data_IF_985062591735
#
_entry.id   IF_985062591735
#
_cell.length_a   1.000
_cell.length_b   1.000
_cell.length_c   1.000
_cell.angle_alpha   90.00
_cell.angle_beta   90.00
_cell.angle_gamma   90.00
#
_symmetry.space_group_name_H-M   'P 1'
#
loop_
_entity.id
_entity.type
_entity.pdbx_description
1 polymer ?
#
# COMPACT_ATOMS: atom_id res chain seq x y z
N UNK A 1 -1.10 -53.09 23.53
CA UNK A 1 -2.24 -52.19 24.40
C UNK A 1 -1.48 -51.16 24.54
N UNK A 2 -1.55 -49.97 24.18
CA UNK A 2 -0.72 -48.91 24.22
C UNK A 2 -0.89 -48.02 26.03
N UNK A 3 -0.19 -47.81 26.44
CA UNK A 3 -0.02 -47.02 27.70
C UNK A 3 -0.77 -45.58 27.97
N UNK A 4 -1.66 -45.75 28.16
CA UNK A 4 -2.60 -44.36 28.91
C UNK A 4 -2.28 -43.52 28.56
N UNK A 5 -0.73 -43.66 29.63
CA UNK A 5 -0.02 -42.56 30.04
C UNK A 5 1.58 -41.69 28.71
N UNK A 6 1.44 -42.81 27.88
CA UNK A 6 1.92 -41.97 26.44
C UNK A 6 0.98 -41.23 25.49
N UNK A 7 -0.06 -41.30 25.83
CA UNK A 7 -1.29 -40.26 25.03
C UNK A 7 -1.37 -39.34 25.41
N UNK A 8 -1.31 -38.94 27.40
CA UNK A 8 -1.48 -38.01 27.79
C UNK A 8 -0.26 -37.09 27.47
N UNK A 9 0.71 -37.45 27.64
CA UNK A 9 2.34 -36.77 27.43
C UNK A 9 2.30 -35.91 25.49
N UNK A 10 1.69 -36.91 25.06
CA UNK A 10 1.73 -36.58 23.25
C UNK A 10 0.62 -35.67 23.08
N UNK A 11 -0.43 -35.21 24.04
CA UNK A 11 -1.30 -34.45 23.64
C UNK A 11 -0.93 -32.98 23.87
N UNK A 12 0.13 -32.95 25.48
CA UNK A 12 0.58 -31.87 26.17
C UNK A 12 1.59 -31.54 25.20
N UNK A 13 2.33 -32.20 24.31
CA UNK A 13 3.32 -32.02 23.25
C UNK A 13 2.97 -30.97 21.71
N UNK A 14 1.75 -31.42 21.87
CA UNK A 14 1.21 -31.01 20.76
C UNK A 14 0.53 -29.12 20.80
N UNK A 15 0.09 -29.03 21.74
CA UNK A 15 -0.51 -28.00 22.29
C UNK A 15 0.59 -26.81 23.01
N UNK A 16 1.90 -26.90 22.67
CA UNK A 16 2.86 -26.22 23.24
C UNK A 16 3.44 -25.61 21.97
N UNK A 17 2.98 -26.28 20.77
CA UNK A 17 3.68 -25.78 19.07
C UNK A 17 3.10 -25.04 18.58
N UNK A 18 1.44 -24.68 19.09
CA UNK A 18 0.48 -23.88 18.28
C UNK A 18 0.37 -22.25 18.53
N UNK A 19 1.16 -21.64 19.82
CA UNK A 19 0.92 -20.52 19.68
C UNK A 19 2.57 -19.53 19.05
N UNK A 20 2.41 -19.80 17.63
CA UNK A 20 2.76 -18.55 17.04
C UNK A 20 2.24 -17.19 17.43
N UNK A 21 2.39 -16.47 18.52
CA UNK A 21 2.06 -14.93 18.86
C UNK A 21 2.53 -14.04 17.60
N UNK A 22 1.70 -13.68 16.67
CA UNK A 22 2.48 -12.62 15.40
C UNK A 22 1.79 -11.09 16.26
N UNK A 23 3.29 -11.29 16.83
CA UNK A 23 3.63 -9.77 17.64
C UNK A 23 2.96 -9.11 16.43
N UNK A 24 1.97 -8.36 16.42
CA UNK A 24 1.33 -7.05 15.37
C UNK A 24 2.72 -6.27 15.73
N UNK A 25 3.28 -5.70 14.80
CA UNK A 25 4.47 -4.20 14.99
C UNK A 25 3.44 -3.50 15.14
N UNK A 26 4.30 -2.44 16.39
CA UNK A 26 3.44 -1.86 17.00
C UNK A 26 3.41 -0.42 16.64
N UNK A 27 2.64 0.35 16.37
CA UNK A 27 2.45 1.39 15.97
C UNK A 27 3.78 2.92 16.05
N UNK A 28 4.32 3.01 15.35
CA UNK A 28 5.48 3.99 15.89
C UNK A 28 5.47 4.97 16.56
N UNK A 29 5.73 5.98 17.94
CA UNK A 29 5.10 7.16 18.36
C UNK A 29 6.10 8.10 17.36
N UNK A 30 5.70 9.34 17.54
CA UNK A 30 6.16 10.26 16.80
C UNK A 30 6.04 10.61 15.15
N UNK A 31 6.37 12.05 14.56
CA UNK A 31 6.28 11.74 13.59
C UNK A 31 7.61 11.36 12.87
N UNK A 32 7.10 10.85 11.72
CA UNK A 32 7.99 10.10 10.06
C UNK A 32 9.44 11.31 10.14
N UNK A 33 10.60 10.80 10.15
CA UNK A 33 11.59 11.96 9.70
C UNK A 33 12.33 11.35 8.16
N UNK A 34 12.26 12.23 7.23
CA UNK A 34 12.97 12.27 5.63
C UNK A 34 14.38 12.66 5.91
N UNK A 35 15.18 11.70 5.87
CA UNK A 35 16.47 12.04 5.63
C UNK A 35 16.90 11.38 4.17
N UNK A 36 17.99 12.42 3.49
CA UNK A 36 18.03 12.48 2.25
C UNK A 36 19.10 11.61 2.04
N UNK A 37 18.88 10.20 1.12
CA UNK A 37 19.93 9.66 0.71
C UNK A 37 20.32 9.28 -0.82
N UNK A 38 21.20 8.54 -1.09
CA UNK A 38 21.40 8.10 -2.40
C UNK A 38 20.98 6.30 -2.62
N UNK A 39 20.99 6.53 -4.11
CA UNK A 39 20.99 5.37 -5.14
C UNK A 39 21.78 4.38 -4.59
N UNK A 40 23.09 4.04 -4.27
CA UNK A 40 23.69 3.36 -3.55
C UNK A 40 23.50 2.56 -2.51
N UNK A 41 22.47 3.27 -1.83
CA UNK A 41 21.63 2.58 -0.43
C UNK A 41 20.53 1.84 -0.79
N UNK A 42 20.43 1.91 -1.86
CA UNK A 42 19.28 1.13 -2.23
C UNK A 42 19.83 -0.26 -2.36
N UNK A 43 19.26 -1.44 -2.11
CA UNK A 43 19.57 -2.59 -2.02
C UNK A 43 19.21 -3.19 -3.74
N UNK A 44 20.24 -3.67 -4.49
CA UNK A 44 20.24 -4.50 -5.85
C UNK A 44 19.94 -3.05 -6.54
N UNK A 45 19.87 -1.86 -6.60
CA UNK A 45 19.63 -0.89 -7.03
C UNK A 45 19.96 -0.94 -9.24
N UNK A 46 21.83 -1.09 -9.09
CA UNK A 46 22.36 -1.27 -10.39
C UNK A 46 22.07 -3.01 -10.74
N UNK A 47 21.03 -3.91 -10.34
CA UNK A 47 20.61 -4.64 -11.06
C UNK A 47 18.91 -4.87 -11.31
N UNK A 48 18.39 -3.67 -11.03
CA UNK A 48 17.04 -3.47 -10.87
C UNK A 48 16.77 -3.31 -12.66
N UNK A 49 15.40 -4.12 -12.92
CA UNK A 49 14.84 -3.79 -14.21
C UNK A 49 13.89 -2.80 -14.03
N UNK A 50 14.12 -1.33 -15.07
CA UNK A 50 13.25 -0.46 -14.68
C UNK A 50 11.88 -0.72 -15.35
N UNK A 51 12.26 -0.84 -16.54
CA UNK A 51 11.00 -0.55 -17.18
C UNK A 51 9.52 -0.98 -16.90
N UNK A 52 9.34 -1.81 -15.77
CA UNK A 52 7.64 -1.50 -15.10
C UNK A 52 7.40 -0.14 -14.28
N UNK A 53 8.67 0.12 -13.43
CA UNK A 53 8.87 1.36 -13.09
C UNK A 53 8.17 2.60 -13.77
N UNK A 54 9.10 2.57 -14.70
CA UNK A 54 8.53 3.64 -16.10
C UNK A 54 7.40 3.62 -16.43
N UNK A 55 6.74 2.10 -16.43
CA UNK A 55 5.48 1.71 -16.88
C UNK A 55 4.69 2.81 -16.08
N UNK A 56 4.53 2.45 -14.52
CA UNK A 56 3.91 3.23 -13.48
C UNK A 56 4.29 4.39 -13.41
N UNK A 57 5.16 5.25 -13.56
CA UNK A 57 5.35 6.36 -13.60
C UNK A 57 4.25 7.10 -14.86
N UNK A 58 4.40 6.52 -15.92
CA UNK A 58 4.01 6.88 -17.19
C UNK A 58 1.93 6.70 -16.79
N UNK A 59 1.44 6.14 -16.06
CA UNK A 59 0.43 5.89 -15.99
C UNK A 59 0.00 6.90 -14.71
N UNK A 60 1.10 6.94 -13.61
CA UNK A 60 0.17 8.62 -12.84
C UNK A 60 0.82 9.79 -13.64
N UNK A 61 1.31 9.77 -14.83
CA UNK A 61 1.54 10.83 -15.65
C UNK A 61 0.36 11.64 -15.79
N UNK A 62 -0.55 10.56 -16.34
CA UNK A 62 -1.64 11.10 -17.11
C UNK A 62 -2.70 12.59 -16.16
N UNK A 63 -2.57 12.42 -15.00
CA UNK A 63 -2.96 13.35 -13.81
C UNK A 63 -1.38 14.18 -13.17
N UNK A 64 -0.48 13.43 -13.26
CA UNK A 64 0.74 14.25 -12.90
C UNK A 64 1.37 15.26 -12.79
N UNK A 65 1.29 15.26 -14.46
CA UNK A 65 1.86 16.95 -15.43
C UNK A 65 1.09 17.78 -15.07
N UNK A 66 0.14 17.90 -14.74
CA UNK A 66 -0.64 19.51 -14.34
C UNK A 66 0.02 19.85 -13.37
N UNK A 67 0.88 19.48 -12.44
CA UNK A 67 1.54 19.84 -11.17
C UNK A 67 3.00 20.52 -11.86
N UNK A 68 3.60 21.86 -11.79
CA UNK A 68 4.37 22.46 -12.50
C UNK A 68 5.74 21.77 -12.40
N UNK A 69 5.70 21.25 -11.22
CA UNK A 69 7.10 20.33 -10.74
C UNK A 69 7.58 19.06 -11.69
N UNK A 70 5.93 18.45 -12.07
CA UNK A 70 6.03 17.28 -12.51
C UNK A 70 5.61 17.12 -14.42
N UNK A 71 5.61 18.55 -14.73
CA UNK A 71 5.48 18.57 -15.93
C UNK A 71 6.93 18.33 -16.67
N UNK A 72 8.09 18.82 -16.56
CA UNK A 72 9.30 18.26 -16.95
C UNK A 72 9.98 16.50 -17.12
N UNK A 73 9.40 16.35 -15.58
CA UNK A 73 9.59 14.76 -15.62
C UNK A 73 8.54 13.49 -16.15
N UNK A 74 7.22 13.96 -16.78
CA UNK A 74 6.46 13.28 -17.00
C UNK A 74 6.86 13.74 -19.03
N UNK A 75 7.15 15.09 -19.02
CA UNK A 75 7.56 14.78 -20.60
C UNK A 75 8.96 14.49 -21.09
N UNK A 76 9.59 13.70 -20.42
CA UNK A 76 10.97 13.44 -20.45
C UNK A 76 10.36 12.04 -20.70
N UNK A 77 10.40 11.13 -19.35
CA UNK A 77 9.71 9.97 -19.03
C UNK A 77 8.63 9.04 -20.32
N UNK A 78 8.25 10.11 -20.72
CA UNK A 78 7.67 9.71 -22.09
C UNK A 78 8.11 9.43 -23.45
N UNK A 79 9.62 9.85 -23.57
CA UNK A 79 10.45 10.07 -24.47
C UNK A 79 11.21 8.90 -24.53
N UNK A 80 11.65 7.87 -23.47
CA UNK A 80 12.33 6.80 -22.68
C UNK A 80 11.90 5.53 -23.53
N UNK A 81 13.08 4.68 -24.35
CA UNK A 81 12.62 3.29 -24.28
C UNK A 81 12.90 2.76 -23.28
N UNK A 82 11.42 1.51 -23.15
CA UNK A 82 11.71 0.63 -22.06
C UNK A 82 12.30 -0.63 -22.51
N UNK A 83 13.11 -0.42 -23.65
CA UNK A 83 14.50 -1.83 -23.44
C UNK A 83 15.79 -1.11 -23.19
N UNK A 84 15.57 -0.05 -22.74
CA UNK A 84 17.22 0.63 -22.49
C UNK A 84 17.16 0.99 -21.04
N UNK A 85 17.72 -0.03 -20.25
CA UNK A 85 17.50 -0.22 -18.90
C UNK A 85 18.62 1.08 -18.07
N UNK A 86 19.89 1.13 -18.88
CA UNK A 86 21.00 1.77 -18.49
C UNK A 86 20.39 3.24 -18.88
N UNK A 87 19.28 3.85 -19.65
CA UNK A 87 19.01 5.02 -19.67
C UNK A 87 17.67 5.74 -18.92
N UNK A 88 16.87 4.32 -18.62
CA UNK A 88 16.08 4.40 -16.78
C UNK A 88 16.94 4.68 -15.66
N UNK A 89 17.86 4.18 -15.55
CA UNK A 89 18.91 4.03 -14.56
C UNK A 89 19.25 5.83 -14.40
N UNK A 90 19.48 6.40 -15.21
CA UNK A 90 19.98 7.69 -15.52
C UNK A 90 18.94 8.59 -15.30
N UNK A 91 17.89 8.37 -15.82
CA UNK A 91 16.65 9.32 -16.01
C UNK A 91 16.09 9.01 -14.47
N UNK A 92 15.97 8.02 -14.16
CA UNK A 92 15.59 8.31 -12.19
C UNK A 92 16.44 8.44 -11.36
N UNK A 93 17.60 8.50 -11.80
CA UNK A 93 19.10 9.08 -10.95
C UNK A 93 18.92 10.65 -11.08
N UNK A 94 19.04 10.94 -12.15
CA UNK A 94 18.88 12.76 -12.94
C UNK A 94 18.00 12.94 -11.82
N UNK A 95 16.55 12.27 -11.98
CA UNK A 95 14.95 13.85 -11.75
C UNK A 95 14.85 13.25 -10.15
N UNK A 96 15.41 12.32 -9.41
CA UNK A 96 15.00 12.04 -8.29
C UNK A 96 16.13 12.13 -7.43
N UNK A 97 15.59 12.54 -6.32
CA UNK A 97 16.42 12.31 -5.12
C UNK A 97 15.87 11.11 -3.76
N UNK A 98 16.56 10.04 -3.69
CA UNK A 98 16.19 9.20 -2.93
C UNK A 98 16.35 9.72 -1.55
N UNK A 99 15.17 9.39 -0.82
CA UNK A 99 14.62 10.11 0.86
C UNK A 99 14.56 8.81 1.78
N UNK A 100 15.63 8.24 2.65
CA UNK A 100 15.14 7.10 3.63
C UNK A 100 14.03 7.49 4.71
N UNK A 101 12.77 6.81 4.58
CA UNK A 101 11.88 7.35 5.60
C UNK A 101 12.43 6.41 6.87
N UNK A 102 12.49 7.56 8.00
CA UNK A 102 12.57 6.66 9.12
C UNK A 102 11.00 7.13 10.47
N UNK A 103 10.83 5.87 10.96
CA UNK A 103 9.72 5.87 12.01
C UNK A 103 10.05 6.93 13.00
N UNK A 104 9.23 7.34 13.55
CA UNK A 104 9.46 8.70 15.06
C UNK A 104 10.24 8.32 15.88
N UNK A 105 9.60 7.01 16.14
CA UNK A 105 10.60 6.24 17.08
C UNK A 105 12.27 5.99 16.96
N UNK A 106 12.57 6.33 15.86
CA UNK A 106 14.33 6.48 15.06
C UNK A 106 13.97 4.92 14.26
N UNK A 107 13.16 4.23 14.27
CA UNK A 107 13.32 2.53 13.38
C UNK A 107 13.13 2.90 11.86
N UNK A 108 13.70 1.75 11.01
CA UNK A 108 13.73 2.36 9.82
C UNK A 108 13.48 1.21 9.72
N UNK A 109 12.68 -0.15 10.03
CA UNK A 109 11.78 -1.18 9.87
C UNK A 109 10.14 -0.75 9.42
N UNK A 110 9.51 -1.32 8.29
CA UNK A 110 7.89 -1.60 8.28
C UNK A 110 7.53 -2.26 8.02
N UNK A 111 5.99 -2.07 8.16
CA UNK A 111 5.08 -3.38 7.60
C UNK A 111 4.66 -3.17 6.22
N UNK A 112 4.95 -4.16 4.92
CA UNK A 112 4.82 -4.31 4.33
C UNK A 112 3.42 -5.41 3.88
N UNK A 113 2.27 -4.72 3.24
CA UNK A 113 0.90 -5.38 2.76
C UNK A 113 0.60 -5.62 1.81
N UNK A 114 -0.42 -6.71 1.29
CA UNK A 114 -0.84 -6.48 -0.08
C UNK A 114 -2.37 -6.52 0.22
N UNK A 115 -2.62 -5.99 -1.14
CA UNK A 115 -3.88 -5.69 -1.63
C UNK A 115 -4.26 -6.38 -3.36
N UNK A 116 -5.92 -6.39 -3.19
CA UNK A 116 -6.09 -7.07 -4.90
C UNK A 116 -7.26 -6.83 -5.22
N UNK A 117 -7.48 -6.78 -6.56
CA UNK A 117 -8.97 -6.80 -7.06
C UNK A 117 -9.33 -7.59 -7.52
N UNK A 118 -10.61 -8.25 -6.53
CA UNK A 118 -11.31 -9.34 -6.48
C UNK A 118 -11.77 -10.14 -8.02
N UNK A 119 -11.61 -10.95 -8.23
CA UNK A 119 -13.12 -10.93 -9.44
C UNK A 119 -13.97 -12.18 -8.78
N UNK A 120 -14.77 -11.24 -9.06
CA UNK A 120 -16.42 -11.78 -9.02
C UNK A 120 -17.65 -12.12 -9.81
N UNK A 121 -18.31 -13.39 -9.84
CA UNK A 121 -19.04 -13.31 -10.91
C UNK A 121 -20.71 -12.74 -10.53
N UNK A 122 -20.63 -11.88 -11.94
CA UNK A 122 -22.16 -11.15 -11.33
C UNK A 122 -22.87 -11.18 -12.48
N UNK A 123 -24.13 -10.44 -12.65
CA UNK A 123 -25.06 -10.24 -13.44
C UNK A 123 -25.34 -9.04 -13.22
N UNK A 124 -26.05 -8.28 -14.18
CA UNK A 124 -26.84 -6.84 -14.53
C UNK A 124 -28.20 -7.49 -14.24
N UNK A 125 -28.82 -8.09 -14.80
CA UNK A 125 -30.16 -8.64 -13.84
C UNK A 125 -30.09 -9.60 -13.02
N UNK A 126 -31.23 -9.37 -12.05
CA UNK A 126 -31.18 -10.26 -10.67
C UNK A 126 -31.94 -11.61 -11.04
N UNK A 127 -31.44 -12.78 -10.83
CA UNK A 127 -31.82 -13.93 -10.99
C UNK A 127 -31.89 -14.78 -9.81
N UNK A 128 -32.30 -15.76 -9.83
CA UNK A 128 -32.55 -16.93 -8.57
C UNK A 128 -30.91 -16.90 -7.94
N UNK A 129 -29.33 -16.57 -9.33
CA UNK A 129 -28.33 -17.27 -8.75
C UNK A 129 -27.64 -15.77 -7.73
N UNK A 130 -27.72 -14.75 -8.93
CA UNK A 130 -27.69 -13.14 -9.07
C UNK A 130 -28.48 -12.72 -8.12
N UNK A 131 -28.24 -12.77 -6.55
CA UNK A 131 -29.52 -12.11 -5.95
C UNK A 131 -29.27 -10.73 -5.27
N UNK A 132 -27.85 -10.98 -4.77
CA UNK A 132 -27.47 -9.82 -3.87
C UNK A 132 -26.55 -8.58 -4.96
N UNK A 133 -27.37 -7.22 -4.56
CA UNK A 133 -26.60 -6.49 -5.45
C UNK A 133 -25.59 -5.57 -5.00
N UNK A 134 -25.13 -4.81 -6.55
CA UNK A 134 -23.97 -3.82 -5.73
C UNK A 134 -24.51 -2.58 -5.49
N UNK A 135 -24.78 -1.90 -4.86
CA UNK A 135 -25.38 -0.65 -4.30
C UNK A 135 -24.18 0.75 -5.03
N UNK A 136 -24.14 1.74 -5.77
CA UNK A 136 -24.19 2.53 -5.94
C UNK A 136 -24.30 3.80 -4.64
N UNK A 137 -23.52 5.00 -5.08
CA UNK A 137 -24.35 5.92 -3.82
C UNK A 137 -25.62 6.48 -3.56
N UNK A 138 -26.37 6.34 -2.51
CA UNK A 138 -27.84 6.31 -2.62
C UNK A 138 -27.59 8.02 -2.72
N UNK A 139 -29.06 8.56 -3.08
CA UNK A 139 -29.74 9.95 -3.48
C UNK A 139 -29.81 11.06 -2.47
N UNK A 140 -30.03 10.30 -1.32
CA UNK A 140 -30.34 10.49 0.16
C UNK A 140 -29.15 10.36 0.94
N UNK A 141 -28.12 9.74 0.82
CA UNK A 141 -26.72 9.73 1.21
C UNK A 141 -26.43 11.70 1.71
N UNK A 142 -26.81 11.94 2.89
CA UNK A 142 -26.18 13.21 3.49
C UNK A 142 -24.68 12.79 3.98
N UNK A 143 -23.69 13.99 3.68
CA UNK A 143 -22.42 13.95 3.88
C UNK A 143 -22.15 15.35 4.58
N UNK A 144 -22.31 15.39 6.05
CA UNK A 144 -22.60 16.69 6.99
C UNK A 144 -21.03 16.82 7.30
N UNK A 145 -20.57 18.15 7.44
CA UNK A 145 -19.53 18.76 8.09
C UNK A 145 -19.99 19.67 9.13
N UNK A 146 -19.73 19.14 10.54
CA UNK A 146 -20.30 19.50 11.54
C UNK A 146 -19.28 20.08 12.14
N UNK A 147 -18.38 20.39 12.00
CA UNK A 147 -16.98 20.91 12.74
C UNK A 147 -16.85 22.18 13.27
N UNK A 148 -17.60 23.39 12.86
CA UNK A 148 -18.26 24.54 12.76
C UNK A 148 -19.00 24.40 14.47
N UNK A 149 -19.81 23.26 14.84
CA UNK A 149 -20.74 23.54 15.37
C UNK A 149 -20.30 22.74 17.01
N UNK A 150 -19.37 21.65 15.74
CA UNK A 150 -19.11 20.23 17.04
C UNK A 150 -17.38 20.54 16.86
N UNK A 151 -16.66 21.28 17.28
CA UNK A 151 -15.24 21.04 17.24
C UNK A 151 -14.79 19.38 17.25
N UNK A 152 -15.19 19.44 18.51
CA UNK A 152 -14.80 17.29 18.19
C UNK A 152 -15.15 16.41 17.22
N UNK A 153 -15.74 16.87 15.99
CA UNK A 153 -16.05 16.14 14.62
C UNK A 153 -15.15 16.93 13.64
N UNK A 154 -14.16 17.87 14.22
CA UNK A 154 -13.20 18.29 13.23
C UNK A 154 -12.31 16.99 12.25
N UNK A 155 -12.57 16.56 11.30
CA UNK A 155 -12.09 15.62 10.80
C UNK A 155 -12.91 14.50 10.47
N UNK A 156 -13.55 14.13 11.22
CA UNK A 156 -15.00 13.39 10.77
C UNK A 156 -15.67 13.57 9.80
N UNK A 157 -16.27 12.41 8.76
CA UNK A 157 -17.09 12.74 7.90
C UNK A 157 -18.38 12.32 8.29
N UNK A 158 -19.40 12.78 8.74
CA UNK A 158 -20.94 12.42 9.18
C UNK A 158 -21.28 11.58 8.25
N UNK A 159 -21.60 10.59 7.72
CA UNK A 159 -22.98 10.29 7.26
C UNK A 159 -24.15 9.33 7.99
N UNK A 160 -25.36 9.92 7.00
CA UNK A 160 -26.63 9.65 7.31
C UNK A 160 -27.79 10.09 6.48
N UNK A 161 -28.93 9.48 6.92
CA UNK A 161 -30.49 10.04 5.74
C UNK A 161 -31.39 10.61 6.18
#
# INVERSE_FOLDING_TARGET
MLNPIARILGLLLCLGLAACPIKQPEKPSGAPQYLQSNWQALPEWSQATLAPSLAALNAGCVTMKKKQHWQQICAEAGLLDTSNNEALHRFFEDKFTPWQLRNGDGSDQGLITGYYEPLLYGNRVKNERYRFPVYGEPDDLLIIDLADLYPQLKGMRLRGR
#
